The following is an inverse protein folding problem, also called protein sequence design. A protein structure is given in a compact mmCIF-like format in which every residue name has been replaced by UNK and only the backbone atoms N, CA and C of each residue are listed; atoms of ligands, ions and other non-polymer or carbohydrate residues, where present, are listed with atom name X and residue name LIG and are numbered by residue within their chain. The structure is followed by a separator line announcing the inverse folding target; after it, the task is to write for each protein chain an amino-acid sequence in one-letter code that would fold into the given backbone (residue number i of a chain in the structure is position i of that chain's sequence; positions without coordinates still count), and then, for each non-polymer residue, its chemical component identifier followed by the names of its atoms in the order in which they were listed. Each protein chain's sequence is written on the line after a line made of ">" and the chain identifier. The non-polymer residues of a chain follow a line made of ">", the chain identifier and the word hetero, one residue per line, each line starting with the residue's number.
data_IF_072090159697
#
_entry.id   IF_072090159697
#
_cell.length_a   1.000
_cell.length_b   1.000
_cell.length_c   1.000
_cell.angle_alpha   90.00
_cell.angle_beta   90.00
_cell.angle_gamma   90.00
#
_symmetry.space_group_name_H-M   'P 1'
#
loop_
_entity.id
_entity.type
_entity.pdbx_description
1 polymer ?
#
# COMPACT_ATOMS: atom_id res chain seq x y z
N UNK A 1 9.53 -67.04 -36.68
CA UNK A 1 8.15 -66.10 -36.96
C UNK A 1 7.02 -66.13 -36.17
N UNK A 2 6.85 -64.57 -35.26
CA UNK A 2 6.07 -64.13 -34.50
C UNK A 2 4.82 -64.19 -35.20
N UNK A 3 3.63 -64.72 -34.62
CA UNK A 3 2.40 -64.80 -35.18
C UNK A 3 1.98 -63.41 -35.47
N UNK A 4 1.35 -63.02 -36.72
CA UNK A 4 0.25 -61.50 -36.75
C UNK A 4 -0.56 -61.32 -35.80
N UNK A 5 -0.77 -62.19 -35.06
CA UNK A 5 -2.12 -62.16 -33.89
C UNK A 5 -1.30 -62.19 -32.50
N UNK A 6 0.03 -62.29 -32.28
CA UNK A 6 0.87 -61.91 -31.37
C UNK A 6 1.16 -60.59 -30.93
N UNK A 7 1.49 -60.60 -32.32
CA UNK A 7 1.89 -58.77 -32.59
C UNK A 7 0.74 -57.93 -32.41
N UNK A 8 -0.62 -58.14 -32.56
CA UNK A 8 -1.51 -57.17 -32.45
C UNK A 8 -2.02 -57.78 -30.84
N UNK A 9 -1.78 -58.70 -30.20
CA UNK A 9 -2.35 -58.54 -28.77
C UNK A 9 -1.19 -58.44 -27.92
N UNK A 10 0.22 -57.86 -28.67
CA UNK A 10 1.06 -56.80 -27.50
C UNK A 10 1.01 -55.51 -27.97
N UNK A 11 0.21 -55.04 -29.10
CA UNK A 11 0.25 -53.90 -29.28
C UNK A 11 -1.31 -53.29 -28.73
N UNK A 12 -1.87 -53.59 -28.65
CA UNK A 12 -3.75 -53.87 -27.60
C UNK A 12 -3.13 -54.09 -25.96
N UNK A 13 -2.45 -54.69 -25.45
CA UNK A 13 -1.69 -55.02 -24.43
C UNK A 13 -1.23 -53.44 -23.78
N UNK A 14 -0.24 -52.73 -24.79
CA UNK A 14 0.30 -51.70 -24.35
C UNK A 14 -0.27 -50.32 -25.05
N UNK A 15 -1.13 -50.62 -25.85
CA UNK A 15 -2.34 -49.56 -25.68
C UNK A 15 -3.39 -49.63 -24.13
N UNK A 16 -3.70 -50.56 -23.93
CA UNK A 16 -4.31 -50.80 -22.60
C UNK A 16 -3.98 -50.18 -21.27
N UNK A 17 -2.34 -50.40 -21.32
CA UNK A 17 -1.43 -49.84 -20.41
C UNK A 17 -1.52 -48.47 -20.53
N UNK A 18 -1.18 -47.84 -21.65
CA UNK A 18 -1.18 -46.35 -22.01
C UNK A 18 -2.52 -45.73 -21.29
N UNK A 19 -3.10 -45.95 -21.48
CA UNK A 19 -4.95 -45.70 -21.18
C UNK A 19 -4.77 -45.57 -19.52
N UNK A 20 -4.67 -46.52 -18.88
CA UNK A 20 -4.53 -46.72 -17.36
C UNK A 20 -3.76 -45.71 -16.95
N UNK A 21 -2.37 -45.79 -17.33
CA UNK A 21 -1.07 -44.55 -16.79
C UNK A 21 -2.06 -43.07 -17.13
N UNK A 22 -2.66 -42.95 -18.38
CA UNK A 22 -2.80 -41.73 -18.59
C UNK A 22 -4.18 -41.51 -17.66
N UNK A 23 -4.91 -42.28 -17.62
CA UNK A 23 -6.44 -41.86 -16.96
C UNK A 23 -5.55 -41.62 -15.09
N UNK A 24 -4.69 -42.58 -14.87
CA UNK A 24 -4.01 -42.51 -13.19
C UNK A 24 -3.70 -40.98 -13.22
N UNK A 25 -2.16 -40.48 -14.36
CA UNK A 25 -2.15 -39.39 -14.58
C UNK A 25 -2.98 -38.66 -14.11
N UNK A 26 -4.26 -38.14 -15.20
CA UNK A 26 -4.87 -37.39 -15.27
C UNK A 26 -5.78 -36.95 -13.36
N UNK A 27 -5.89 -37.82 -12.55
CA UNK A 27 -6.45 -38.34 -11.52
C UNK A 27 -6.05 -37.56 -10.78
N UNK A 28 -3.96 -37.72 -10.48
CA UNK A 28 -3.67 -37.57 -9.82
C UNK A 28 -2.67 -36.45 -9.79
N UNK A 29 -2.77 -35.77 -11.43
CA UNK A 29 -2.35 -34.79 -11.61
C UNK A 29 -2.89 -33.30 -10.95
N UNK A 30 -3.48 -32.94 -10.49
CA UNK A 30 -3.97 -31.75 -9.74
C UNK A 30 -3.27 -31.72 -8.31
N UNK A 31 -3.33 -32.65 -8.16
CA UNK A 31 -2.92 -33.21 -6.59
C UNK A 31 -1.45 -32.97 -6.56
N UNK A 32 -0.13 -33.57 -7.58
CA UNK A 32 0.74 -33.16 -7.24
C UNK A 32 1.00 -31.86 -7.94
N UNK A 33 0.25 -31.51 -9.01
CA UNK A 33 0.68 -29.79 -9.30
C UNK A 33 0.48 -29.05 -7.49
N UNK A 34 -1.06 -28.89 -7.43
CA UNK A 34 -0.91 -28.42 -5.84
C UNK A 34 0.05 -28.69 -5.07
N UNK A 35 0.63 -29.36 -5.08
CA UNK A 35 1.59 -29.88 -3.67
C UNK A 35 2.85 -29.27 -4.83
N UNK A 36 3.35 -29.24 -5.71
CA UNK A 36 4.16 -28.60 -6.03
C UNK A 36 4.57 -27.15 -6.03
N UNK A 37 2.84 -26.38 -6.56
CA UNK A 37 2.76 -24.83 -6.40
C UNK A 37 2.67 -24.76 -4.89
N UNK A 38 2.23 -25.58 -4.18
CA UNK A 38 2.52 -25.12 -2.55
C UNK A 38 3.74 -24.68 -1.96
N UNK A 39 4.86 -25.62 -2.29
CA UNK A 39 6.20 -25.70 -2.18
C UNK A 39 6.75 -24.44 -2.52
N UNK A 40 6.46 -23.99 -3.89
CA UNK A 40 7.14 -22.98 -4.67
C UNK A 40 6.42 -21.53 -4.12
N UNK A 41 4.98 -21.26 -3.73
CA UNK A 41 4.34 -20.06 -3.25
C UNK A 41 4.60 -19.86 -2.20
N UNK A 42 4.60 -20.62 -0.95
CA UNK A 42 5.03 -20.50 0.61
C UNK A 42 6.53 -19.83 0.47
N UNK A 43 6.33 -19.00 1.04
CA UNK A 43 7.61 -18.02 1.81
C UNK A 43 8.71 -18.86 2.78
N UNK A 44 9.16 -19.38 2.40
CA UNK A 44 10.28 -20.11 3.24
C UNK A 44 11.53 -20.02 2.70
N UNK A 45 12.67 -20.48 3.51
CA UNK A 45 14.31 -20.16 3.21
C UNK A 45 14.28 -20.92 2.17
N UNK A 46 14.27 -21.89 1.91
CA UNK A 46 13.69 -22.58 0.91
C UNK A 46 13.42 -22.56 -0.44
N UNK A 47 12.51 -21.92 -0.58
CA UNK A 47 11.88 -21.66 -1.93
C UNK A 47 11.89 -20.89 -2.79
N UNK A 48 11.78 -20.61 -4.08
CA UNK A 48 12.31 -20.02 -5.10
C UNK A 48 12.02 -18.29 -5.06
N UNK A 49 10.64 -18.26 -3.99
CA UNK A 49 9.59 -17.20 -4.13
C UNK A 49 9.98 -16.39 -3.24
N UNK A 50 11.29 -16.84 -1.85
CA UNK A 50 11.71 -15.71 -1.07
C UNK A 50 13.13 -14.93 -1.76
N UNK A 51 13.78 -15.39 -2.67
CA UNK A 51 14.99 -14.78 -3.29
C UNK A 51 14.25 -13.47 -4.11
N UNK A 52 13.45 -13.69 -4.63
CA UNK A 52 12.52 -12.64 -5.26
C UNK A 52 11.60 -11.77 -4.18
N UNK A 53 10.96 -12.40 -2.86
CA UNK A 53 10.60 -11.29 -1.76
C UNK A 53 11.52 -11.07 -1.31
N UNK A 54 12.94 -11.45 -1.26
CA UNK A 54 13.84 -10.30 -0.51
C UNK A 54 14.50 -9.39 -1.02
N UNK A 55 14.92 -9.57 -2.27
CA UNK A 55 14.99 -8.66 -3.45
C UNK A 55 14.70 -8.49 -4.59
N UNK A 56 13.75 -7.38 -5.21
CA UNK A 56 13.20 -7.66 -5.98
C UNK A 56 14.27 -7.28 -7.62
N UNK A 57 14.28 -8.39 -8.68
CA UNK A 57 15.39 -8.50 -9.72
C UNK A 57 15.13 -7.35 -10.74
N UNK A 58 13.53 -6.74 -10.52
CA UNK A 58 13.09 -5.58 -11.71
C UNK A 58 12.92 -4.15 -11.02
N UNK A 59 13.76 -3.27 -11.76
CA UNK A 59 13.72 -1.97 -11.50
C UNK A 59 12.72 -1.39 -11.43
N UNK A 60 12.54 -0.29 -10.06
CA UNK A 60 10.73 0.35 -9.90
C UNK A 60 11.48 2.03 -9.91
N UNK A 61 10.34 2.42 -10.57
CA UNK A 61 10.58 4.03 -10.89
C UNK A 61 9.84 4.98 -10.26
N UNK A 62 10.13 5.87 -8.89
CA UNK A 62 9.39 6.56 -8.37
C UNK A 62 9.21 7.87 -9.78
N UNK A 63 8.00 8.39 -10.12
CA UNK A 63 7.72 9.63 -10.83
C UNK A 63 7.60 11.09 -9.68
N UNK A 64 8.43 11.78 -9.41
CA UNK A 64 7.74 13.18 -9.02
C UNK A 64 7.35 14.36 -9.64
N UNK A 65 6.40 14.59 -9.52
CA UNK A 65 5.35 15.94 -10.17
C UNK A 65 5.55 17.00 -9.05
N UNK A 66 6.17 18.07 -9.33
CA UNK A 66 6.07 19.09 -8.41
C UNK A 66 4.87 20.02 -8.65
N UNK A 67 4.12 20.90 -8.01
CA UNK A 67 3.19 22.18 -8.92
C UNK A 67 4.35 23.38 -7.95
N UNK A 68 4.67 24.71 -9.12
CA UNK A 68 5.55 25.64 -8.55
C UNK A 68 4.15 26.84 -8.87
N UNK A 69 4.04 27.99 -7.76
CA UNK A 69 3.41 28.51 -7.79
C UNK A 69 3.86 29.99 -8.64
N UNK A 70 2.94 30.35 -9.28
CA UNK A 70 3.54 31.12 -10.44
C UNK A 70 2.64 32.76 -9.97
N UNK A 71 1.62 32.64 -9.03
CA UNK A 71 1.07 34.23 -8.41
C UNK A 71 1.12 34.18 -7.29
N UNK A 72 2.41 34.19 -6.27
CA UNK A 72 2.57 34.46 -4.75
C UNK A 72 2.64 35.59 -4.55
N UNK A 73 3.24 36.72 -5.34
CA UNK A 73 3.56 38.10 -4.87
C UNK A 73 1.39 38.20 -4.57
N UNK A 74 1.07 38.21 -5.33
CA UNK A 74 -0.81 38.62 -5.67
C UNK A 74 -1.59 37.81 -3.99
N UNK A 75 -1.37 36.50 -3.81
CA UNK A 75 -1.73 36.00 -2.92
C UNK A 75 -0.73 36.78 -1.32
N UNK A 76 -0.13 37.03 -1.49
CA UNK A 76 0.83 37.66 0.00
C UNK A 76 -0.06 39.16 -0.26
N UNK A 77 -0.02 40.02 -1.55
CA UNK A 77 -1.17 41.16 -1.24
C UNK A 77 -2.40 41.27 -1.02
N UNK A 78 -2.73 39.34 -0.63
CA UNK A 78 -4.54 39.86 -0.78
C UNK A 78 -5.17 39.52 -1.92
N UNK A 79 -4.66 40.41 -2.97
CA UNK A 79 -5.06 40.22 -4.43
C UNK A 79 -6.21 38.94 -5.14
N UNK A 80 -5.48 38.04 -4.80
CA UNK A 80 -5.73 36.45 -5.68
C UNK A 80 -5.71 35.64 -4.35
N UNK A 81 -7.43 35.50 -4.33
CA UNK A 81 -7.62 34.44 -3.72
C UNK A 81 -7.75 32.61 -3.61
N UNK A 82 -7.12 32.88 -5.53
CA UNK A 82 -6.95 31.09 -5.61
C UNK A 82 -5.39 30.94 -6.23
N UNK A 83 -4.72 29.96 -5.74
CA UNK A 83 -3.59 29.85 -6.00
C UNK A 83 -3.35 29.31 -7.89
N UNK A 84 -2.39 29.85 -8.23
CA UNK A 84 -1.93 29.40 -10.20
C UNK A 84 -0.85 28.71 -9.45
N UNK A 85 -0.68 27.23 -10.10
CA UNK A 85 0.25 26.53 -10.20
C UNK A 85 0.81 26.51 -11.49
N UNK A 86 1.93 26.12 -11.59
CA UNK A 86 2.55 25.20 -12.98
C UNK A 86 2.96 23.66 -12.35
N UNK A 87 2.32 22.55 -13.24
CA UNK A 87 2.93 21.61 -12.90
C UNK A 87 5.12 21.25 -13.57
N UNK A 88 5.61 20.65 -12.49
CA UNK A 88 7.06 20.79 -13.06
C UNK A 88 7.44 19.18 -12.69
N UNK A 89 8.23 18.75 -13.71
CA UNK A 89 8.64 16.90 -13.93
C UNK A 89 8.14 16.51 -15.10
N UNK A 90 8.81 14.92 -14.83
CA UNK A 90 9.28 14.13 -13.58
C UNK A 90 10.35 14.33 -13.21
N UNK A 91 10.45 14.55 -11.81
CA UNK A 91 11.71 13.76 -11.33
C UNK A 91 11.87 12.62 -10.91
N UNK A 92 12.76 11.48 -11.63
CA UNK A 92 12.64 9.95 -11.43
C UNK A 92 14.07 9.80 -10.67
N UNK A 93 13.23 8.86 -9.83
CA UNK A 93 14.16 8.25 -8.81
C UNK A 93 13.88 6.47 -9.12
N UNK A 94 14.75 5.84 -9.55
CA UNK A 94 14.97 4.17 -9.38
C UNK A 94 15.23 4.07 -7.87
N UNK A 95 13.72 3.13 -7.68
CA UNK A 95 14.09 2.57 -6.32
C UNK A 95 14.41 1.27 -6.50
N UNK A 96 14.99 0.94 -5.10
CA UNK A 96 15.69 -0.55 -4.81
C UNK A 96 15.01 -0.87 -3.78
N UNK A 97 14.70 -2.03 -3.12
CA UNK A 97 14.06 -2.77 -1.80
C UNK A 97 14.60 -4.18 -1.48
N UNK A 98 15.46 -3.94 -0.38
CA UNK A 98 15.85 -5.18 0.12
C UNK A 98 15.23 -5.45 1.77
N UNK A 99 14.94 -6.69 2.19
CA UNK A 99 14.53 -7.20 2.83
C UNK A 99 15.70 -7.58 4.15
N UNK A 100 15.90 -7.05 5.09
CA UNK A 100 16.88 -7.02 6.03
C UNK A 100 16.38 -7.68 7.52
N UNK A 101 17.68 -8.24 8.14
CA UNK A 101 17.46 -8.99 9.13
C UNK A 101 15.90 -9.48 9.53
N UNK A 102 15.89 -10.87 8.84
CA UNK A 102 15.11 -11.65 8.47
C UNK A 102 14.62 -13.10 9.65
N UNK A 103 13.88 -12.52 10.19
CA UNK A 103 13.64 -13.31 11.47
C UNK A 103 12.24 -14.77 11.02
N UNK A 104 12.40 -15.95 10.78
CA UNK A 104 10.98 -16.43 11.37
C UNK A 104 10.66 -17.32 12.08
N UNK A 105 9.21 -16.83 12.43
CA UNK A 105 8.67 -17.00 13.82
C UNK A 105 8.46 -18.39 13.95
N UNK A 106 7.89 -19.01 14.66
CA UNK A 106 6.89 -20.37 15.25
C UNK A 106 5.16 -20.41 15.12
N UNK A 107 5.18 -19.11 14.61
CA UNK A 107 3.71 -18.90 14.45
C UNK A 107 3.82 -19.27 12.66
N UNK A 108 4.26 -19.14 12.17
CA UNK A 108 4.05 -19.18 10.35
C UNK A 108 4.43 -17.74 9.53
N UNK A 109 4.95 -16.84 10.55
CA UNK A 109 5.34 -15.44 10.37
C UNK A 109 6.71 -15.30 10.20
N UNK A 110 7.17 -14.26 9.38
CA UNK A 110 8.44 -13.58 9.31
C UNK A 110 8.23 -12.11 9.87
N UNK A 111 9.36 -11.85 10.42
CA UNK A 111 9.58 -10.26 10.73
C UNK A 111 11.35 -10.01 10.06
N UNK A 112 10.92 -8.80 9.45
CA UNK A 112 11.91 -8.12 8.23
C UNK A 112 11.49 -6.39 8.40
N UNK A 113 12.92 -5.98 8.40
CA UNK A 113 13.05 -4.77 7.68
C UNK A 113 13.19 -4.77 6.17
N UNK A 114 12.53 -3.78 5.68
CA UNK A 114 12.20 -3.19 4.61
C UNK A 114 13.50 -1.91 4.24
N UNK A 115 14.46 -2.11 3.80
CA UNK A 115 15.17 -1.33 3.32
C UNK A 115 15.01 -0.25 2.01
N UNK A 116 14.69 0.91 1.90
CA UNK A 116 14.50 1.68 0.38
C UNK A 116 15.38 2.29 -0.04
N UNK A 117 16.00 2.44 -1.23
CA UNK A 117 17.02 3.32 -1.96
C UNK A 117 16.05 3.94 -2.87
N UNK A 118 16.38 5.21 -3.21
CA UNK A 118 15.93 6.38 -4.28
C UNK A 118 17.27 6.91 -4.96
N UNK A 119 17.83 6.43 -6.49
CA UNK A 119 18.88 7.10 -6.73
C UNK A 119 18.14 8.20 -7.82
N UNK A 120 18.39 9.13 -7.92
CA UNK A 120 17.69 9.96 -9.03
C UNK A 120 18.42 9.59 -10.28
N UNK A 121 17.08 9.77 -11.53
CA UNK A 121 17.63 9.48 -12.81
C UNK A 121 17.53 10.60 -13.96
N UNK A 122 19.00 11.19 -14.07
CA UNK A 122 18.75 12.31 -15.06
C UNK A 122 18.27 12.29 -16.32
N UNK A 123 18.32 10.94 -16.83
CA UNK A 123 18.20 10.99 -18.32
C UNK A 123 16.64 10.51 -18.26
N UNK A 124 15.87 10.12 -17.38
CA UNK A 124 14.31 9.75 -17.83
C UNK A 124 13.56 11.60 -16.76
N UNK A 125 14.14 12.37 -15.90
CA UNK A 125 13.91 13.08 -15.32
C UNK A 125 13.96 14.18 -16.31
N UNK A 126 13.01 15.78 -16.68
CA UNK A 126 12.34 16.44 -17.19
C UNK A 126 13.26 17.56 -16.57
N UNK A 127 13.85 17.79 -15.45
CA UNK A 127 14.26 18.57 -14.49
C UNK A 127 15.41 18.10 -13.70
N UNK A 128 16.56 19.08 -13.24
CA UNK A 128 17.37 18.85 -12.38
C UNK A 128 17.55 18.91 -10.90
N UNK A 129 17.71 18.13 -10.05
CA UNK A 129 17.87 18.77 -8.27
C UNK A 129 18.07 20.08 -7.84
N UNK A 130 18.70 20.54 -9.00
CA UNK A 130 19.06 22.43 -8.45
C UNK A 130 17.75 23.11 -8.78
N UNK A 131 16.72 22.46 -9.30
CA UNK A 131 15.47 22.84 -10.02
C UNK A 131 15.10 24.23 -8.54
N UNK A 132 14.75 25.27 -8.86
CA UNK A 132 14.06 26.53 -7.65
C UNK A 132 12.27 26.34 -7.80
N UNK A 133 11.93 25.44 -7.28
CA UNK A 133 10.30 25.40 -7.19
C UNK A 133 10.05 26.34 -5.98
N UNK A 134 8.73 27.24 -6.35
CA UNK A 134 7.89 28.10 -5.24
C UNK A 134 6.85 27.09 -4.65
N UNK A 135 6.76 26.61 -3.35
CA UNK A 135 5.65 26.03 -2.86
C UNK A 135 5.17 26.27 -1.47
N UNK A 136 4.28 25.95 -0.65
CA UNK A 136 3.54 26.30 0.40
C UNK A 136 4.77 25.65 1.24
N UNK A 137 4.90 26.44 2.32
CA UNK A 137 6.13 25.92 3.43
C UNK A 137 5.25 24.98 4.71
N UNK A 138 5.51 23.49 4.38
CA UNK A 138 4.50 23.05 4.79
C UNK A 138 4.49 22.90 6.86
N UNK A 139 5.78 23.27 7.21
CA UNK A 139 6.15 23.33 8.54
C UNK A 139 4.85 24.78 9.55
N UNK A 140 4.90 25.64 8.91
CA UNK A 140 3.95 26.90 9.21
C UNK A 140 2.43 26.26 8.96
N UNK A 141 2.46 25.62 8.15
CA UNK A 141 1.16 25.20 7.88
C UNK A 141 0.32 24.38 9.23
N UNK A 142 1.38 23.60 9.17
CA UNK A 142 1.21 22.31 10.07
C UNK A 142 1.05 23.16 11.66
N UNK A 143 1.62 24.13 12.04
CA UNK A 143 2.17 25.18 13.29
C UNK A 143 0.52 25.41 13.23
N UNK A 144 -0.25 26.13 12.03
CA UNK A 144 -1.05 26.80 12.18
C UNK A 144 -2.21 25.88 12.07
N UNK A 145 -2.52 24.93 11.78
CA UNK A 145 -3.35 23.68 12.32
C UNK A 145 -3.46 23.22 13.27
N UNK A 146 -1.91 23.00 14.07
CA UNK A 146 -2.28 22.50 15.79
C UNK A 146 -2.96 23.68 16.49
N UNK A 147 -2.38 25.16 16.03
CA UNK A 147 -3.03 25.79 17.04
C UNK A 147 -4.22 26.64 16.66
N UNK A 148 -4.71 26.34 15.71
CA UNK A 148 -6.47 26.27 15.41
C UNK A 148 -7.17 25.16 16.45
N UNK A 149 -6.68 23.74 16.41
CA UNK A 149 -7.12 22.66 17.22
C UNK A 149 -6.76 22.81 18.56
N UNK A 150 -5.59 23.75 19.39
CA UNK A 150 -5.65 23.95 20.13
C UNK A 150 -6.48 24.88 20.89
N UNK A 151 -6.24 25.64 20.63
CA UNK A 151 -7.30 26.92 20.48
C UNK A 151 -8.71 26.32 20.71
N UNK A 152 -9.42 25.63 19.96
CA UNK A 152 -10.89 25.10 20.05
C UNK A 152 -10.95 24.04 21.21
N UNK A 153 -10.10 23.16 21.29
CA UNK A 153 -9.90 22.46 22.49
C UNK A 153 -9.90 23.29 23.82
N UNK A 154 -8.98 24.38 24.15
CA UNK A 154 -9.03 25.35 25.02
C UNK A 154 -10.66 25.91 25.25
N UNK A 155 -11.18 26.14 24.04
CA UNK A 155 -12.54 26.91 23.95
C UNK A 155 -13.81 26.03 24.68
N UNK A 156 -13.83 24.66 24.33
CA UNK A 156 -14.48 23.56 24.29
C UNK A 156 -14.26 23.31 26.42
N UNK A 157 -12.86 23.49 26.52
CA UNK A 157 -12.64 22.73 27.60
C UNK A 157 -13.11 24.08 28.95
N UNK A 158 -12.92 25.72 28.40
CA UNK A 158 -13.76 26.49 28.47
C UNK A 158 -15.17 26.41 28.44
N UNK A 159 -15.72 25.82 27.77
CA UNK A 159 -17.45 26.01 27.52
C UNK A 159 -17.85 24.80 28.40
N UNK A 160 -16.87 23.77 28.29
CA UNK A 160 -17.54 22.50 29.34
C UNK A 160 -17.37 22.46 30.75
N UNK A 161 -16.68 23.50 30.95
CA UNK A 161 -16.56 24.14 32.62
C UNK A 161 -17.36 25.32 33.22
N UNK A 162 -18.18 25.76 31.87
CA UNK A 162 -18.58 27.37 32.03
C UNK A 162 -20.22 26.43 32.76
N UNK A 163 -20.05 27.51 34.21
CA UNK A 163 -21.85 26.98 35.24
C UNK A 163 -22.80 26.80 34.41
N UNK A 164 -23.43 27.96 33.29
CA UNK A 164 -24.10 28.59 32.76
C UNK A 164 -24.10 26.86 31.67
N UNK A 165 -23.11 26.16 31.60
CA UNK A 165 -23.42 24.82 30.12
C UNK A 165 -23.18 23.72 31.05
N UNK A 166 -23.80 23.61 32.26
CA UNK A 166 -23.25 22.70 32.87
C UNK A 166 -24.46 21.45 32.25
N UNK A 167 -23.93 19.73 31.60
CA UNK A 167 -24.21 18.74 31.46
C UNK A 167 -25.88 18.60 32.36
N UNK A 168 -26.10 18.35 33.44
CA UNK A 168 -27.27 18.53 34.40
C UNK A 168 -28.02 19.45 34.39
N UNK A 169 -29.03 19.35 33.29
CA UNK A 169 -30.04 20.14 33.44
C UNK A 169 -31.29 20.12 34.86
N UNK A 170 -31.13 20.87 35.66
CA UNK A 170 -32.26 20.34 36.21
C UNK A 170 -33.52 21.02 36.22
N UNK A 171 -34.56 20.33 34.91
CA UNK A 171 -35.77 20.68 34.94
C UNK A 171 -36.63 20.80 35.59
N UNK A 172 -36.72 22.34 36.08
CA UNK A 172 -38.05 22.16 37.64
C UNK A 172 -39.30 21.67 36.91
N UNK A 173 -39.83 20.45 37.35
CA UNK A 173 -41.33 20.35 37.29
C UNK A 173 -42.21 20.65 37.67
N UNK A 174 -42.18 22.61 38.11
CA UNK A 174 -43.14 23.43 38.56
C UNK A 174 -43.79 24.42 37.45
N UNK A 175 -42.32 24.74 36.63
CA UNK A 175 -42.73 26.01 35.63
C UNK A 175 -45.01 25.05 34.72
N UNK A 176 -45.17 23.97 34.87
CA UNK A 176 -46.26 23.96 34.32
C UNK A 176 -47.48 23.75 34.96
N UNK A 177 -47.54 23.92 36.58
CA UNK A 177 -48.35 24.33 37.06
C UNK A 177 -49.60 25.36 36.92
N UNK A 178 -49.10 26.74 37.19
CA UNK A 178 -49.37 28.29 37.13
C UNK A 178 -49.97 28.77 36.29
N UNK A 179 -50.59 28.15 35.17
CA UNK A 179 -51.01 28.70 33.98
C UNK A 179 -52.11 28.57 33.82
N UNK A 180 -52.99 27.38 34.42
CA UNK A 180 -54.15 26.89 34.30
C UNK A 180 -55.30 27.42 35.05
N UNK A 181 -55.42 28.55 35.37
CA UNK A 181 -56.56 29.26 36.09
C UNK A 181 -57.18 30.51 35.28
#
# INVERSE_FOLDING_TARGET
>A
MVSSAMKSGLLMGFGSVGVVVGAVMLVYWPSIFFAQLRRMMILTETSTSFGIWREIPIPMYLECYMFNITNVEEILAGKAAKISVQEVGPYVYRETHTKVDIEWNDNSTVTFYNERYWYYEPEMSNGSLSDLITSVNPIVVAIGVVLIMASIWILMKKLLRSPETSPILQNSSQENISDER
#
